data_IF_389601883275
#
_entry.id   IF_389601883275
#
_cell.length_a   1.000
_cell.length_b   1.000
_cell.length_c   1.000
_cell.angle_alpha   90.00
_cell.angle_beta   90.00
_cell.angle_gamma   90.00
#
_symmetry.space_group_name_H-M   'P 1'
#
loop_
_entity.id
_entity.type
_entity.pdbx_description
1 polymer ?
#
# COMPACT_ATOMS: atom_id res chain seq x y z
N UNK A 1 -26.97 -11.26 -10.34
CA UNK A 1 -25.47 -11.81 -9.47
C UNK A 1 -24.83 -11.02 -9.88
N UNK A 2 -24.42 -10.71 -8.88
CA UNK A 2 -23.47 -11.17 -7.75
C UNK A 2 -22.05 -12.15 -8.38
N UNK A 3 -20.75 -11.36 -7.94
CA UNK A 3 -19.37 -11.97 -8.60
C UNK A 3 -18.87 -11.30 -9.39
N UNK A 4 -17.55 -10.37 -9.11
CA UNK A 4 -16.74 -10.54 -7.87
C UNK A 4 -15.47 -10.60 -8.45
N UNK A 5 -15.00 -9.82 -9.20
CA UNK A 5 -13.71 -9.25 -9.77
C UNK A 5 -12.72 -8.61 -8.33
N UNK A 6 -12.53 -9.34 -7.87
CA UNK A 6 -11.26 -9.09 -7.00
C UNK A 6 -10.08 -9.12 -7.38
N UNK A 7 -9.95 -7.98 -7.98
CA UNK A 7 -8.56 -7.43 -8.74
C UNK A 7 -7.77 -7.89 -7.85
N UNK A 8 -6.94 -9.03 -8.34
CA UNK A 8 -5.58 -9.44 -7.60
C UNK A 8 -4.81 -8.34 -7.86
N UNK A 9 -4.79 -7.43 -7.29
CA UNK A 9 -4.09 -6.17 -7.45
C UNK A 9 -2.66 -6.39 -6.20
N UNK A 10 -1.69 -7.30 -6.26
CA UNK A 10 -0.53 -7.32 -5.38
C UNK A 10 0.05 -6.19 -5.01
N UNK A 11 -0.52 -4.85 -5.48
CA UNK A 11 -0.03 -3.27 -5.05
C UNK A 11 -0.42 -3.14 -3.62
N UNK A 12 0.75 -2.36 -3.02
CA UNK A 12 1.07 -2.21 -2.08
C UNK A 12 0.56 -0.50 -1.61
N UNK A 13 -0.39 -0.49 -1.14
CA UNK A 13 -1.00 1.24 -1.15
C UNK A 13 -0.81 1.53 0.01
N UNK A 14 -0.43 2.57 -0.11
CA UNK A 14 -0.21 4.00 1.08
C UNK A 14 -1.13 4.27 1.72
N UNK A 15 -1.78 3.84 3.08
CA UNK A 15 -2.99 4.25 3.20
C UNK A 15 -3.17 5.87 4.11
N UNK A 16 -1.92 6.40 4.11
CA UNK A 16 -1.66 7.79 4.81
C UNK A 16 -1.28 8.67 3.66
N UNK A 17 -1.18 8.57 2.29
CA UNK A 17 -1.05 9.09 1.16
C UNK A 17 -1.75 8.66 -0.23
N UNK A 18 -1.87 7.41 -0.05
CA UNK A 18 -2.76 6.50 -1.27
C UNK A 18 -1.57 6.28 -2.35
N UNK A 19 -0.08 6.65 -1.95
CA UNK A 19 0.50 5.98 -3.05
C UNK A 19 0.99 4.41 -3.69
N UNK A 20 0.61 4.07 -4.32
CA UNK A 20 1.06 2.50 -4.97
C UNK A 20 1.80 1.89 -5.06
N UNK A 21 2.75 1.31 -4.70
CA UNK A 21 4.15 0.50 -4.68
C UNK A 21 3.58 -0.89 -5.29
N UNK A 22 4.76 -0.93 -6.30
CA UNK A 22 5.02 -2.51 -6.61
C UNK A 22 5.31 -3.68 -5.46
N UNK A 23 6.14 -2.90 -4.50
CA UNK A 23 6.85 -3.97 -3.20
C UNK A 23 6.18 -3.87 -2.02
N UNK A 24 6.27 -4.71 -0.78
CA UNK A 24 6.12 -4.34 0.61
C UNK A 24 7.08 -3.59 1.03
N UNK A 25 8.47 -3.91 1.07
CA UNK A 25 9.54 -3.53 0.95
C UNK A 25 9.71 -1.71 0.40
N UNK A 26 9.10 -1.46 -0.67
CA UNK A 26 9.14 -0.07 -1.27
C UNK A 26 7.83 0.98 -0.31
N UNK A 27 6.88 -0.15 -0.02
CA UNK A 27 5.91 0.88 1.03
C UNK A 27 6.46 0.87 2.26
N UNK A 28 7.49 0.36 2.91
CA UNK A 28 7.79 0.45 4.05
C UNK A 28 8.58 1.69 3.82
N UNK A 29 9.93 1.58 3.45
CA UNK A 29 10.93 2.35 3.05
C UNK A 29 10.08 3.68 2.83
N UNK A 30 8.98 3.61 1.59
CA UNK A 30 8.23 4.82 1.96
C UNK A 30 7.81 5.27 3.11
N UNK A 31 7.11 4.74 4.09
CA UNK A 31 6.28 5.15 5.20
C UNK A 31 7.39 5.40 6.16
N UNK A 32 8.37 4.64 6.33
CA UNK A 32 9.78 5.34 7.07
C UNK A 32 10.43 6.29 6.90
N UNK A 33 10.55 7.12 5.41
CA UNK A 33 10.86 8.22 5.22
C UNK A 33 9.62 9.28 5.14
N UNK A 34 8.59 9.20 4.58
CA UNK A 34 8.08 10.28 4.20
C UNK A 34 6.45 10.49 5.57
N UNK A 35 6.56 9.01 6.27
CA UNK A 35 5.71 8.44 7.27
C UNK A 35 6.14 8.38 8.27
N UNK A 36 7.17 8.90 9.12
CA UNK A 36 7.93 8.30 10.10
C UNK A 36 7.15 7.85 11.49
N UNK A 37 5.76 8.39 11.53
CA UNK A 37 4.39 8.18 12.77
C UNK A 37 3.68 7.25 12.80
N UNK A 38 3.95 6.29 11.42
CA UNK A 38 2.70 5.46 10.99
C UNK A 38 3.08 4.17 11.02
N UNK A 39 4.52 3.70 11.83
CA UNK A 39 5.28 3.03 11.98
C UNK A 39 4.48 2.31 13.73
N UNK A 40 3.95 2.53 14.45
CA UNK A 40 3.54 1.90 15.69
C UNK A 40 2.40 1.23 15.44
#
# INVERSE_FOLDING_TARGET
MSSGEWSGDDEFECSTCGAVFETERELEQHTESEHPDQSS
#
